data_IF_946254038681
#
_entry.id   IF_946254038681
#
_cell.length_a   1.000
_cell.length_b   1.000
_cell.length_c   1.000
_cell.angle_alpha   90.00
_cell.angle_beta   90.00
_cell.angle_gamma   90.00
#
_symmetry.space_group_name_H-M   'P 1'
#
loop_
_entity.id
_entity.type
_entity.pdbx_description
1 polymer ?
#
# COMPACT_ATOMS: atom_id res chain seq x y z
N UNK A 1 5.85 -10.60 44.77
CA UNK A 1 7.09 -9.91 43.38
C UNK A 1 6.10 -11.16 42.35
N UNK A 2 5.13 -11.45 41.82
CA UNK A 2 4.84 -12.65 40.76
C UNK A 2 5.34 -12.42 39.39
N UNK A 3 6.21 -12.94 38.67
CA UNK A 3 6.32 -12.91 37.35
C UNK A 3 5.09 -13.01 36.79
N UNK A 4 4.78 -12.23 36.03
CA UNK A 4 3.41 -12.45 35.04
C UNK A 4 4.44 -12.80 33.75
N UNK A 5 3.92 -13.91 32.78
CA UNK A 5 4.79 -14.53 31.97
C UNK A 5 4.68 -13.88 30.87
N UNK A 6 5.75 -12.85 30.22
CA UNK A 6 5.46 -12.13 28.53
C UNK A 6 5.33 -12.69 27.37
N UNK A 7 4.51 -13.99 27.29
CA UNK A 7 4.57 -14.76 26.78
C UNK A 7 3.09 -14.32 25.91
N UNK A 8 2.65 -13.35 25.62
CA UNK A 8 1.35 -13.23 25.01
C UNK A 8 1.78 -11.88 24.08
N UNK A 9 2.71 -11.04 24.71
CA UNK A 9 2.54 -9.84 24.29
C UNK A 9 3.43 -9.72 22.21
N UNK A 10 4.33 -10.50 22.06
CA UNK A 10 4.61 -10.14 20.71
C UNK A 10 3.32 -10.94 19.66
N UNK A 11 2.72 -11.65 20.17
CA UNK A 11 1.17 -12.66 19.15
C UNK A 11 0.33 -11.56 19.51
N UNK A 12 -0.44 -10.66 20.23
CA UNK A 12 -0.86 -9.82 20.35
C UNK A 12 -0.58 -8.70 19.32
N UNK A 13 0.81 -8.27 19.64
CA UNK A 13 1.03 -6.67 18.45
C UNK A 13 0.42 -7.79 16.90
N UNK A 14 1.09 -8.68 16.84
CA UNK A 14 1.13 -9.58 15.08
C UNK A 14 -0.32 -9.11 15.22
N UNK A 15 -1.52 -9.95 15.74
CA UNK A 15 -2.76 -9.70 15.81
C UNK A 15 -3.28 -8.64 15.49
N UNK A 16 -2.58 -7.48 16.19
CA UNK A 16 -3.45 -5.86 16.08
C UNK A 16 -2.79 -5.67 14.40
N UNK A 17 -1.37 -5.92 14.46
CA UNK A 17 -1.02 -5.26 12.60
C UNK A 17 -1.29 -6.18 11.42
N UNK A 18 -2.26 -7.43 12.15
CA UNK A 18 -2.73 -7.78 10.74
C UNK A 18 -4.27 -7.15 10.89
N UNK A 19 -4.68 -6.75 11.73
CA UNK A 19 -6.59 -6.18 11.62
C UNK A 19 -6.26 -5.21 10.18
N UNK A 20 -5.34 -4.00 10.03
CA UNK A 20 -5.49 -2.95 9.12
C UNK A 20 -4.99 -4.02 7.63
N UNK A 21 -4.27 -5.10 7.58
CA UNK A 21 -4.72 -6.00 6.34
C UNK A 21 -5.26 -6.91 5.82
N UNK A 22 -6.42 -7.01 6.59
CA UNK A 22 -7.54 -7.57 6.27
C UNK A 22 -8.61 -6.99 5.66
N UNK A 23 -8.44 -7.41 4.02
CA UNK A 23 -9.71 -6.54 2.97
C UNK A 23 -10.85 -7.27 2.81
N UNK A 24 -12.26 -6.57 3.62
CA UNK A 24 -13.56 -7.12 3.67
C UNK A 24 -13.92 -5.99 2.62
N UNK A 25 -14.00 -6.62 0.95
CA UNK A 25 -14.65 -6.19 0.20
C UNK A 25 -15.97 -7.10 0.01
N UNK A 26 -17.03 -6.02 -0.42
CA UNK A 26 -18.16 -6.83 -1.06
C UNK A 26 -17.54 -7.58 -2.12
N UNK A 27 -18.36 -8.97 -2.60
CA UNK A 27 -17.80 -9.38 -3.99
C UNK A 27 -18.21 -8.80 -5.21
N UNK A 28 -17.38 -9.05 -6.21
CA UNK A 28 -17.38 -7.57 -7.55
C UNK A 28 -17.24 -8.85 -8.52
N UNK A 29 -18.52 -9.33 -9.54
CA UNK A 29 -18.01 -10.05 -10.45
C UNK A 29 -17.39 -10.05 -11.31
N UNK A 30 -16.57 -8.68 -11.33
CA UNK A 30 -15.86 -7.85 -12.61
C UNK A 30 -14.14 -8.25 -12.22
N UNK A 31 -13.73 -8.51 -10.85
CA UNK A 31 -12.80 -8.07 -9.91
C UNK A 31 -12.47 -9.11 -9.33
N UNK A 32 -11.27 -9.50 -8.98
CA UNK A 32 -11.20 -10.57 -7.98
C UNK A 32 -9.89 -10.11 -7.53
N UNK A 33 -9.74 -10.02 -5.68
CA UNK A 33 -8.39 -9.82 -5.30
C UNK A 33 -7.79 -10.96 -4.56
N UNK A 34 -6.74 -10.62 -4.48
CA UNK A 34 -5.99 -11.74 -3.98
C UNK A 34 -4.71 -11.12 -2.86
N UNK A 35 -4.32 -10.98 -1.74
CA UNK A 35 -3.40 -10.58 -1.30
C UNK A 35 -2.55 -12.03 -0.18
N UNK A 36 -1.18 -11.92 -0.05
CA UNK A 36 -0.70 -12.55 0.66
C UNK A 36 0.37 -11.49 1.24
N UNK A 37 0.65 -11.81 2.46
CA UNK A 37 1.52 -11.28 3.15
C UNK A 37 2.19 -12.06 4.63
N UNK A 38 3.65 -12.16 4.56
CA UNK A 38 4.49 -13.63 5.14
C UNK A 38 5.51 -12.25 6.32
N UNK A 39 5.48 -11.84 6.82
CA UNK A 39 6.39 -11.05 7.85
C UNK A 39 7.94 -11.87 8.06
N UNK A 40 9.04 -10.78 7.93
CA UNK A 40 10.28 -11.65 8.16
C UNK A 40 9.88 -11.89 9.96
N UNK A 41 9.66 -11.08 10.69
CA UNK A 41 9.51 -11.55 12.16
C UNK A 41 7.89 -11.02 12.53
N UNK A 42 7.91 -11.23 13.81
CA UNK A 42 6.38 -11.24 14.63
C UNK A 42 5.87 -10.07 13.69
N UNK A 43 6.22 -9.14 13.76
CA UNK A 43 5.38 -7.78 12.76
C UNK A 43 6.34 -6.99 11.72
N UNK A 44 6.03 -6.75 10.78
CA UNK A 44 7.17 -6.89 9.72
C UNK A 44 6.63 -5.02 9.40
N UNK A 45 7.24 -4.57 8.23
CA UNK A 45 7.44 -2.58 8.10
C UNK A 45 6.05 -3.19 6.55
N UNK A 46 5.94 -3.91 5.73
CA UNK A 46 5.17 -3.53 5.06
C UNK A 46 3.77 -3.69 5.65
N UNK A 47 3.31 -2.79 4.32
CA UNK A 47 1.50 -2.58 4.46
C UNK A 47 0.97 -2.51 3.28
N UNK A 48 -0.23 -3.30 3.31
CA UNK A 48 -1.31 -3.43 1.82
C UNK A 48 -2.78 -3.17 2.10
N UNK A 49 -3.10 -2.30 1.61
CA UNK A 49 -4.78 -1.90 1.45
C UNK A 49 -5.39 -2.18 0.23
N UNK A 50 -6.51 -2.38 0.09
CA UNK A 50 -7.58 -2.44 -1.07
C UNK A 50 -8.66 -1.69 -0.31
N UNK A 51 -9.62 -0.73 -1.19
CA UNK A 51 -10.48 0.13 -0.99
C UNK A 51 -11.48 0.58 -1.75
N UNK A 52 -12.45 -0.18 -2.15
CA UNK A 52 -13.60 0.42 -2.62
C UNK A 52 -13.79 2.22 -2.77
N UNK A 53 -13.47 2.82 -3.70
CA UNK A 53 -13.77 4.08 -3.63
C UNK A 53 -15.16 4.92 -4.19
N UNK A 54 -15.54 3.63 -5.25
CA UNK A 54 -16.90 4.24 -5.76
C UNK A 54 -17.61 2.64 -6.13
N UNK A 55 -18.19 2.63 -6.96
CA UNK A 55 -18.97 1.42 -7.99
C UNK A 55 -18.10 0.86 -8.82
N UNK A 56 -17.31 1.23 -9.11
CA UNK A 56 -16.47 0.91 -10.55
C UNK A 56 -15.14 1.16 -10.07
N UNK A 57 -14.22 2.10 -9.35
CA UNK A 57 -13.04 2.40 -8.69
C UNK A 57 -12.74 1.85 -7.32
N UNK A 58 -11.38 1.19 -7.39
CA UNK A 58 -10.88 0.71 -6.13
C UNK A 58 -9.47 1.09 -6.38
N UNK A 59 -9.42 1.25 -5.30
CA UNK A 59 -7.73 2.28 -4.99
C UNK A 59 -6.97 0.73 -3.69
N UNK A 60 -6.16 0.77 -4.45
CA UNK A 60 -4.69 -0.41 -4.05
C UNK A 60 -3.40 0.28 -3.18
N UNK A 61 -2.80 0.40 -2.23
CA UNK A 61 -2.13 0.50 -1.71
C UNK A 61 -0.63 -0.46 -1.35
N UNK A 62 0.50 -0.31 -1.91
CA UNK A 62 1.13 -0.96 -1.24
C UNK A 62 2.52 -0.56 -0.89
N UNK A 63 3.13 -0.53 0.46
CA UNK A 63 3.75 0.29 1.23
C UNK A 63 4.97 -0.68 1.95
N UNK A 64 6.22 -0.28 1.96
CA UNK A 64 7.18 -1.20 2.80
C UNK A 64 7.95 0.19 3.58
N UNK A 65 8.10 0.04 4.91
CA UNK A 65 8.75 1.34 5.56
C UNK A 65 9.99 0.59 6.28
N UNK A 66 10.98 1.77 5.69
CA UNK A 66 12.43 1.07 6.09
C UNK A 66 12.92 0.73 7.23
N UNK A 67 13.62 -0.34 7.30
CA UNK A 67 13.90 -1.09 8.67
C UNK A 67 13.06 -2.66 9.03
N UNK A 68 13.01 -2.89 10.49
CA UNK A 68 12.56 -4.40 10.65
C UNK A 68 12.05 -3.98 12.26
N UNK A 69 11.13 -4.93 12.46
CA UNK A 69 10.96 -5.17 13.77
C UNK A 69 9.71 -4.15 14.10
N UNK A 70 9.31 -3.77 15.64
CA UNK A 70 8.68 -2.84 16.13
C UNK A 70 8.93 -1.07 15.64
N UNK A 71 9.59 -1.08 15.81
CA UNK A 71 10.11 0.59 14.95
C UNK A 71 9.15 0.72 12.94
N UNK A 72 9.35 -0.05 12.74
CA UNK A 72 8.52 -0.67 11.37
C UNK A 72 7.13 -0.71 11.46
N UNK A 73 6.88 -1.24 11.93
CA UNK A 73 5.57 -1.79 12.42
C UNK A 73 4.58 -0.83 13.34
N UNK A 74 5.46 0.20 13.76
CA UNK A 74 4.61 1.58 14.11
C UNK A 74 4.06 2.31 12.88
N UNK A 75 5.31 2.60 12.23
CA UNK A 75 5.31 3.61 11.17
C UNK A 75 4.35 2.88 10.19
N UNK A 76 3.94 1.29 9.71
CA UNK A 76 2.97 0.38 9.26
C UNK A 76 1.77 0.57 10.08
N UNK A 77 1.81 0.94 11.11
CA UNK A 77 0.30 1.46 11.45
C UNK A 77 0.11 2.61 11.77
N UNK A 78 1.18 3.54 11.58
CA UNK A 78 0.32 5.08 11.16
C UNK A 78 -0.13 5.23 9.97
N UNK A 79 0.98 4.72 8.83
CA UNK A 79 0.36 4.34 7.28
C UNK A 79 -1.11 4.46 7.71
N UNK A 80 -1.65 2.86 8.17
CA UNK A 80 -2.47 2.35 7.68
C UNK A 80 -3.83 3.54 8.44
N UNK A 81 -3.78 4.02 9.18
CA UNK A 81 -4.70 5.36 9.78
C UNK A 81 -4.26 6.62 8.70
N UNK A 82 -3.31 6.87 7.92
CA UNK A 82 -3.16 8.14 6.98
C UNK A 82 -3.86 7.63 6.07
N UNK A 83 -4.05 6.12 5.54
CA UNK A 83 -4.83 5.98 4.18
C UNK A 83 -6.51 5.91 4.64
N UNK A 84 -6.70 5.50 5.76
CA UNK A 84 -8.07 5.82 5.91
C UNK A 84 -8.53 6.87 6.08
N UNK A 85 -7.77 7.79 6.27
CA UNK A 85 -7.57 9.06 6.46
C UNK A 85 -7.88 10.18 5.02
N UNK A 86 -7.06 9.46 4.50
CA UNK A 86 -7.27 10.26 2.91
C UNK A 86 -7.35 9.69 1.51
N UNK A 87 -8.70 8.27 2.33
CA UNK A 87 -9.06 7.51 1.11
C UNK A 87 -9.66 7.82 -0.08
N UNK A 88 -10.33 8.75 0.16
CA UNK A 88 -11.09 9.60 -0.86
C UNK A 88 -10.34 10.49 -1.94
N UNK A 89 -9.38 10.56 -1.28
CA UNK A 89 -8.31 11.19 -2.33
C UNK A 89 -7.27 10.07 -2.99
N UNK A 90 -7.42 9.13 -2.50
CA UNK A 90 -6.47 7.98 -3.48
C UNK A 90 -7.63 7.24 -5.28
N UNK A 91 -8.66 8.25 -5.33
CA UNK A 91 -8.86 8.30 -6.39
C UNK A 91 -8.25 9.10 -7.68
N UNK A 92 -7.03 9.74 -7.16
CA UNK A 92 -5.98 10.61 -7.98
C UNK A 92 -4.76 10.26 -7.09
N UNK A 93 -4.14 8.97 -7.13
CA UNK A 93 -2.76 8.34 -6.41
C UNK A 93 -1.67 9.36 -6.17
N UNK A 94 -1.62 10.46 -7.03
CA UNK A 94 -0.42 10.89 -7.00
C UNK A 94 -0.81 12.65 -5.73
N UNK A 95 -2.06 12.68 -5.58
CA UNK A 95 -2.60 13.35 -5.08
C UNK A 95 -2.55 12.50 -3.25
N UNK A 96 -2.68 11.40 -3.17
CA UNK A 96 -2.96 10.66 -1.99
C UNK A 96 -1.58 10.71 -1.48
N UNK A 97 -0.69 10.20 -2.59
CA UNK A 97 0.88 10.00 -2.33
C UNK A 97 1.44 10.84 -1.52
N UNK A 98 1.10 12.39 -1.99
CA UNK A 98 1.40 13.66 -1.57
C UNK A 98 1.09 13.92 -0.03
N UNK A 99 -0.23 13.64 0.27
CA UNK A 99 -1.17 13.90 1.35
C UNK A 99 -0.36 12.99 2.62
N UNK A 100 -0.90 12.15 2.29
CA UNK A 100 0.76 10.66 2.63
C UNK A 100 1.68 11.24 3.39
N UNK A 101 2.62 11.78 2.08
CA UNK A 101 4.00 11.73 2.29
C UNK A 101 3.72 12.81 3.45
N UNK A 102 3.28 13.89 3.33
CA UNK A 102 3.31 15.68 4.11
C UNK A 102 2.81 14.66 5.75
N UNK A 103 2.22 14.01 5.65
CA UNK A 103 1.51 13.45 7.36
C UNK A 103 2.95 12.77 7.74
N UNK A 104 3.29 11.69 6.99
CA UNK A 104 4.15 10.96 7.53
C UNK A 104 5.83 11.82 8.00
N UNK A 105 6.19 12.13 7.13
CA UNK A 105 6.91 13.27 7.04
C UNK A 105 6.95 13.94 8.75
N UNK A 106 6.12 14.52 9.28
CA UNK A 106 6.21 14.89 10.72
C UNK A 106 5.91 14.38 11.44
N UNK A 107 5.97 12.61 11.23
CA UNK A 107 6.66 11.85 12.56
C UNK A 107 7.61 11.05 12.59
N UNK A 108 8.37 10.81 11.23
CA UNK A 108 9.49 10.20 10.65
C UNK A 108 10.32 11.19 9.99
N UNK A 109 11.57 11.07 11.09
CA UNK A 109 12.43 11.73 10.54
C UNK A 109 13.47 11.08 9.90
N UNK A 110 14.19 12.11 8.61
CA UNK A 110 14.54 11.69 7.61
C UNK A 110 15.59 10.64 7.68
N UNK A 111 16.27 11.23 8.52
CA UNK A 111 17.65 10.80 8.76
C UNK A 111 17.57 9.05 9.43
N UNK A 112 16.13 8.94 9.90
CA UNK A 112 16.19 7.30 10.25
C UNK A 112 15.06 6.64 10.05
N UNK A 113 14.18 7.06 9.38
CA UNK A 113 13.33 5.71 8.48
C UNK A 113 12.16 6.85 7.14
N UNK A 114 12.01 6.00 6.21
CA UNK A 114 11.24 6.35 5.47
C UNK A 114 10.16 4.97 4.90
N UNK A 115 9.33 5.54 3.57
CA UNK A 115 8.85 4.52 3.37
C UNK A 115 8.66 4.39 1.85
N UNK A 116 9.01 3.05 0.76
CA UNK A 116 8.71 2.98 -0.48
C UNK A 116 7.30 2.23 -0.44
N UNK A 117 6.33 3.05 -1.10
CA UNK A 117 5.12 2.56 -1.97
C UNK A 117 4.85 3.25 -2.98
N UNK A 118 2.94 2.50 -3.73
CA UNK A 118 2.72 2.50 -4.81
C UNK A 118 1.33 2.80 -4.23
N UNK A 119 0.36 3.89 -5.14
CA UNK A 119 -0.43 4.10 -4.74
C UNK A 119 -1.14 3.83 -6.18
N UNK A 120 -2.60 3.20 -6.18
CA UNK A 120 -3.17 2.81 -7.77
C UNK A 120 -4.56 2.87 -7.36
N UNK A 121 -5.14 3.11 -8.78
CA UNK A 121 -6.77 3.29 -8.96
C UNK A 121 -6.92 1.96 -9.81
N UNK A 122 -7.57 1.17 -10.12
CA UNK A 122 -8.38 0.15 -11.07
C UNK A 122 -9.76 0.79 -11.06
N UNK A 123 -9.75 1.40 -12.52
CA UNK A 123 -11.10 2.01 -12.79
C UNK A 123 -11.84 0.89 -13.82
N UNK A 124 -12.83 0.41 -13.90
CA UNK A 124 -13.51 -0.86 -14.00
C UNK A 124 -14.60 -0.62 -15.28
N UNK A 125 -14.73 1.03 -15.45
CA UNK A 125 -15.51 1.41 -16.59
C UNK A 125 -14.88 1.69 -17.67
N UNK A 126 -13.49 2.45 -17.10
CA UNK A 126 -12.55 3.38 -18.45
C UNK A 126 -11.77 1.87 -18.82
N UNK A 127 -11.50 1.16 -17.79
CA UNK A 127 -10.68 -0.12 -18.31
C UNK A 127 -9.07 0.23 -17.86
N UNK A 128 -8.75 1.02 -16.42
CA UNK A 128 -7.37 1.55 -16.77
C UNK A 128 -7.19 1.54 -15.51
N UNK A 129 -5.74 1.25 -15.25
CA UNK A 129 -5.03 0.97 -14.30
C UNK A 129 -4.06 2.51 -14.22
N UNK A 130 -4.34 3.54 -12.67
CA UNK A 130 -3.70 4.38 -13.01
C UNK A 130 -2.61 4.60 -11.64
N UNK A 131 -1.45 4.91 -11.82
CA UNK A 131 -0.83 4.91 -10.64
C UNK A 131 0.33 5.79 -10.22
N UNK A 132 0.86 5.80 -8.66
CA UNK A 132 2.01 6.72 -8.51
C UNK A 132 2.83 5.96 -7.76
N UNK A 133 4.00 6.60 -8.02
CA UNK A 133 5.21 5.76 -7.07
C UNK A 133 5.58 6.31 -6.31
N UNK A 134 6.05 5.86 -5.04
CA UNK A 134 7.06 6.69 -4.12
C UNK A 134 7.88 5.73 -3.54
N UNK A 135 8.95 5.64 -4.74
CA UNK A 135 9.86 4.41 -5.11
C UNK A 135 9.35 2.88 -4.93
N UNK A 136 8.81 2.91 -4.59
CA UNK A 136 7.49 1.21 -4.58
C UNK A 136 7.79 0.35 -5.84
N UNK A 137 7.66 -0.70 -6.23
CA UNK A 137 7.87 -2.00 -7.24
C UNK A 137 6.57 -1.53 -8.50
N UNK A 138 7.47 -1.90 -9.59
CA UNK A 138 6.30 -1.60 -10.73
C UNK A 138 5.42 -2.46 -10.37
N UNK A 139 3.88 -2.27 -11.38
CA UNK A 139 2.51 -2.74 -11.33
C UNK A 139 3.14 -4.17 -12.74
N UNK A 140 3.44 -5.25 -12.68
CA UNK A 140 3.00 -6.49 -13.75
C UNK A 140 1.82 -6.16 -14.41
N UNK A 141 1.25 -5.91 -15.10
CA UNK A 141 0.31 -6.60 -16.21
C UNK A 141 0.22 -7.33 -16.71
N UNK A 142 -0.22 -8.92 -16.89
CA UNK A 142 0.16 -10.36 -16.85
C UNK A 142 -1.32 -10.83 -17.83
N UNK A 143 -0.97 -10.86 -19.26
CA UNK A 143 -1.97 -11.11 -20.21
C UNK A 143 -2.57 -12.68 -20.30
N UNK A 144 -3.93 -13.00 -20.41
CA UNK A 144 -4.55 -14.14 -20.57
C UNK A 144 -3.42 -15.10 -21.82
N UNK A 145 -2.32 -14.55 -22.22
CA UNK A 145 -1.57 -15.09 -23.61
C UNK A 145 -0.31 -15.71 -22.72
N UNK A 146 -0.29 -14.94 -21.26
CA UNK A 146 1.07 -15.40 -20.58
C UNK A 146 2.08 -14.24 -20.04
N UNK A 147 1.95 -13.37 -21.42
CA UNK A 147 3.02 -11.95 -21.82
C UNK A 147 2.76 -11.17 -20.76
N UNK A 148 3.53 -10.28 -20.54
CA UNK A 148 3.33 -9.36 -19.39
C UNK A 148 3.88 -7.81 -19.75
N UNK A 149 2.90 -6.74 -19.85
CA UNK A 149 3.97 -5.19 -19.46
C UNK A 149 3.99 -5.16 -18.25
N UNK A 150 5.13 -3.82 -18.11
CA UNK A 150 5.12 -3.35 -16.56
C UNK A 150 4.50 -1.87 -17.18
N UNK A 151 4.20 -0.98 -15.64
CA UNK A 151 3.76 0.16 -15.10
C UNK A 151 5.13 0.61 -14.02
N UNK A 152 5.61 1.79 -14.60
CA UNK A 152 6.15 2.25 -13.68
C UNK A 152 5.99 3.81 -13.35
N UNK A 153 5.82 4.45 -11.98
CA UNK A 153 6.27 5.69 -12.16
C UNK A 153 7.31 6.17 -11.19
N UNK A 154 7.72 7.49 -11.64
CA UNK A 154 9.20 8.28 -10.74
C UNK A 154 8.59 8.76 -9.83
N UNK A 155 9.13 8.41 -8.39
CA UNK A 155 8.75 8.96 -7.39
C UNK A 155 9.61 9.18 -6.30
N UNK A 156 9.89 9.91 -5.15
CA UNK A 156 10.84 9.95 -4.23
C UNK A 156 10.15 9.19 -2.87
N UNK A 157 10.82 8.00 -1.77
CA UNK A 157 10.08 7.40 -1.41
C UNK A 157 9.38 8.62 0.01
N UNK A 158 8.68 7.96 0.37
CA UNK A 158 7.26 8.59 1.27
C UNK A 158 8.00 9.47 2.35
N UNK A 159 8.12 10.23 2.84
CA UNK A 159 8.86 11.28 4.29
C UNK A 159 10.87 11.03 4.18
N UNK A 160 10.80 10.90 2.45
CA UNK A 160 11.92 11.73 2.69
C UNK A 160 12.30 13.24 2.40
N UNK A 161 11.51 13.78 1.81
CA UNK A 161 10.99 15.51 1.53
C UNK A 161 9.93 15.92 1.61
N UNK A 162 9.54 16.37 2.53
CA UNK A 162 8.31 17.49 3.04
C UNK A 162 8.07 18.05 1.43
N UNK A 163 6.37 17.99 0.90
CA UNK A 163 5.95 18.61 -0.29
C UNK A 163 6.88 17.73 -1.43
N UNK A 164 6.78 16.54 -1.16
CA UNK A 164 7.53 16.37 -2.66
C UNK A 164 6.44 15.64 -3.60
N UNK A 165 6.78 15.74 -5.18
CA UNK A 165 5.95 15.83 -5.75
C UNK A 165 6.10 14.41 -6.44
N UNK A 166 4.50 13.51 -6.60
CA UNK A 166 4.51 12.86 -7.31
C UNK A 166 3.35 12.87 -8.86
N UNK A 167 4.17 11.89 -9.46
CA UNK A 167 3.66 12.04 -10.94
C UNK A 167 2.88 10.43 -10.69
N UNK A 168 1.66 10.53 -11.73
CA UNK A 168 0.70 9.68 -12.51
C UNK A 168 1.27 8.62 -13.63
N UNK A 169 1.10 7.66 -12.91
CA UNK A 169 1.50 6.59 -14.85
C UNK A 169 0.11 5.73 -14.91
N UNK A 170 -0.42 5.11 -16.08
CA UNK A 170 -1.68 4.74 -16.67
C UNK A 170 -1.54 3.80 -17.61
N UNK A 171 -1.77 2.93 -17.68
CA UNK A 171 -2.29 1.80 -18.97
C UNK A 171 -3.45 1.26 -18.68
N UNK A 172 -4.25 1.19 -20.03
CA UNK A 172 -5.44 0.45 -20.52
C UNK A 172 -4.76 -0.85 -19.77
N UNK A 173 -6.37 -1.60 -19.03
CA UNK A 173 -6.63 -2.89 -18.71
C UNK A 173 -7.25 -3.72 -19.36
N UNK A 174 -7.44 -5.21 -19.72
CA UNK A 174 -8.39 -5.90 -20.54
C UNK A 174 -8.54 -6.54 -19.97
N UNK A 175 -9.80 -7.36 -20.28
CA UNK A 175 -10.71 -8.47 -19.68
C UNK A 175 -9.98 -9.60 -19.49
N UNK A 176 -9.44 -10.18 -18.61
CA UNK A 176 -8.67 -11.23 -17.97
C UNK A 176 -7.01 -11.22 -17.90
N UNK A 177 -6.99 -9.54 -18.06
CA UNK A 177 -5.43 -9.30 -17.35
C UNK A 177 -5.37 -9.78 -15.89
N UNK A 178 -4.46 -9.94 -14.99
CA UNK A 178 -4.03 -10.03 -13.74
C UNK A 178 -2.79 -9.00 -13.51
N UNK A 179 -3.19 -8.03 -12.51
CA UNK A 179 -2.30 -7.18 -11.89
C UNK A 179 -1.82 -7.81 -10.78
N UNK A 180 -0.41 -7.70 -10.94
CA UNK A 180 0.68 -7.94 -9.79
C UNK A 180 1.34 -6.90 -9.30
N UNK A 181 1.00 -7.00 -8.01
CA UNK A 181 2.63 -6.48 -7.09
C UNK A 181 2.65 -7.10 -6.32
N UNK A 182 4.42 -7.24 -5.81
CA UNK A 182 4.96 -7.67 -5.21
C UNK A 182 6.35 -7.07 -4.72
N UNK A 183 6.73 -7.29 -3.26
CA UNK A 183 7.88 -7.34 -1.90
C UNK A 183 9.06 -7.63 -1.76
#
# INVERSE_FOLDING_TARGET
>A
MGRLTDGHDPERARAIQQLPLQHELAEDPRIEFATHYVPHDIIGGDYNAITKLSENEYGIMLADVMGHGIGAALYTMHLSQLHGRYSEQLAQPARFAAAVNNELAKVVKTDTAFATAVCAVVDLDRRVLRIASAGGPEFLIVHPDGKYDSLESPGLPLAIMEDAHYEEAATEIRKGDSLLLFK
#
